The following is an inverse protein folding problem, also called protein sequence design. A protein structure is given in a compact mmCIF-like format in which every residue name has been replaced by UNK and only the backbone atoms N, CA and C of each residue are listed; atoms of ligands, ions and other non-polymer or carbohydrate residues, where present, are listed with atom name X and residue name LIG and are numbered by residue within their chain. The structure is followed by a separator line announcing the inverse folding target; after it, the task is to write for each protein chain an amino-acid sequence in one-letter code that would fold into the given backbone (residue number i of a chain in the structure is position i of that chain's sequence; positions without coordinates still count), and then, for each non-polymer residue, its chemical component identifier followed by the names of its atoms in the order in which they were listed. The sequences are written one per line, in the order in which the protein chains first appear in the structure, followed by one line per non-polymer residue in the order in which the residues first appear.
data_IF_741636403098
#
_entry.id   IF_741636403098
#
_cell.length_a   1.000
_cell.length_b   1.000
_cell.length_c   1.000
_cell.angle_alpha   90.00
_cell.angle_beta   90.00
_cell.angle_gamma   90.00
#
_symmetry.space_group_name_H-M   'P 1'
#
loop_
_entity.id
_entity.type
_entity.pdbx_description
1 polymer ?
#
# COMPACT_ATOMS: atom_id res chain seq x y z
N UNK A 1 -10.98 -1.03 -25.28
CA UNK A 1 -10.34 -1.14 -24.08
C UNK A 1 -11.16 -0.33 -22.85
N UNK A 2 -12.48 -0.52 -22.47
CA UNK A 2 -12.80 -0.02 -21.40
C UNK A 2 -12.43 -0.61 -19.94
N UNK A 3 -12.20 0.46 -19.28
CA UNK A 3 -11.40 0.05 -17.86
C UNK A 3 -10.52 0.97 -17.72
N UNK A 4 -9.39 1.27 -18.39
CA UNK A 4 -8.32 1.70 -18.28
C UNK A 4 -8.54 3.50 -18.43
N UNK A 5 -7.48 4.27 -17.57
CA UNK A 5 -7.46 6.03 -17.76
C UNK A 5 -6.72 6.31 -19.11
N UNK A 6 -7.70 7.36 -19.84
CA UNK A 6 -6.96 7.68 -20.85
C UNK A 6 -5.93 9.00 -20.80
N UNK A 7 -5.74 9.13 -19.78
CA UNK A 7 -4.40 10.17 -19.11
C UNK A 7 -4.09 9.49 -18.06
N UNK A 8 -2.70 9.62 -17.83
CA UNK A 8 -1.67 9.16 -16.38
C UNK A 8 -2.49 10.09 -15.39
N UNK A 9 -3.24 9.08 -14.30
CA UNK A 9 -3.48 9.92 -12.75
C UNK A 9 -2.49 10.67 -11.92
N UNK A 10 -1.28 10.39 -12.86
CA UNK A 10 0.16 10.92 -11.91
C UNK A 10 0.37 12.58 -13.03
N UNK A 11 -0.49 12.82 -14.02
CA UNK A 11 0.00 13.99 -15.09
C UNK A 11 0.07 15.32 -14.36
N UNK A 12 0.96 15.65 -14.54
CA UNK A 12 1.54 16.82 -13.78
C UNK A 12 0.84 17.21 -12.42
N UNK A 13 1.44 16.07 -11.78
CA UNK A 13 1.80 15.57 -10.97
C UNK A 13 3.09 15.71 -10.02
N UNK A 14 3.41 16.33 -9.22
CA UNK A 14 5.00 16.22 -8.67
C UNK A 14 4.68 16.18 -7.08
N UNK A 15 5.01 15.67 -6.30
CA UNK A 15 5.21 15.62 -4.60
C UNK A 15 6.50 15.98 -3.97
N UNK A 16 6.96 16.93 -3.07
CA UNK A 16 8.11 17.29 -3.04
C UNK A 16 9.03 15.94 -1.27
N UNK A 17 8.19 15.38 -1.48
CA UNK A 17 8.12 14.38 -0.45
C UNK A 17 7.57 12.85 -0.60
N UNK A 18 7.66 12.04 -0.18
CA UNK A 18 6.87 10.57 -0.64
C UNK A 18 8.03 9.68 0.38
N UNK A 19 6.70 8.83 1.14
CA UNK A 19 7.59 7.72 1.61
C UNK A 19 6.78 6.70 0.97
N UNK A 20 8.07 5.47 1.10
CA UNK A 20 7.25 3.97 0.16
C UNK A 20 7.70 2.87 1.49
N UNK A 21 6.21 2.56 2.11
CA UNK A 21 6.24 1.73 3.06
C UNK A 21 6.16 0.74 2.54
N UNK A 22 6.84 -0.44 2.49
CA UNK A 22 7.11 -1.57 2.69
C UNK A 22 6.21 -2.86 3.53
N UNK A 23 6.45 -3.96 3.45
CA UNK A 23 5.52 -4.75 4.76
C UNK A 23 6.76 -5.47 5.66
N UNK A 24 7.86 -4.83 5.33
CA UNK A 24 8.81 -5.39 6.51
C UNK A 24 8.72 -5.24 7.76
N UNK A 25 9.02 -6.20 8.81
CA UNK A 25 8.82 -6.50 10.08
C UNK A 25 9.87 -5.33 10.92
N UNK A 26 10.59 -4.78 10.52
CA UNK A 26 11.07 -3.18 11.20
C UNK A 26 10.97 -2.25 11.04
N UNK A 27 9.80 -2.54 10.77
CA UNK A 27 8.88 -1.16 11.31
C UNK A 27 8.22 -1.22 12.64
N UNK A 28 8.04 -2.60 12.76
CA UNK A 28 7.49 -2.77 14.62
C UNK A 28 8.45 -2.20 15.78
N UNK A 29 7.61 -1.55 16.56
CA UNK A 29 7.88 -0.66 17.38
C UNK A 29 8.94 0.52 16.95
N UNK A 30 8.84 0.82 15.69
CA UNK A 30 9.58 2.19 15.18
C UNK A 30 9.54 3.61 15.74
N UNK A 31 8.09 3.49 15.34
CA UNK A 31 6.97 5.05 16.01
C UNK A 31 7.26 5.91 14.82
N UNK A 32 7.53 5.32 13.59
CA UNK A 32 8.20 5.83 12.82
C UNK A 32 6.25 6.36 11.49
N UNK A 33 5.22 6.46 12.11
CA UNK A 33 3.91 6.51 11.20
C UNK A 33 3.69 7.87 11.50
N UNK A 34 4.28 8.94 12.53
CA UNK A 34 4.29 10.35 12.25
C UNK A 34 4.84 10.98 10.84
N UNK A 35 6.16 10.70 11.16
CA UNK A 35 7.20 10.56 9.92
C UNK A 35 6.78 10.43 8.18
N UNK A 36 5.88 9.09 7.94
CA UNK A 36 5.62 8.29 7.20
C UNK A 36 3.97 9.16 6.97
N UNK A 37 3.21 9.64 7.59
CA UNK A 37 2.21 10.76 7.19
C UNK A 37 2.75 12.06 7.46
N UNK A 38 3.91 12.23 7.50
CA UNK A 38 4.04 13.34 7.03
C UNK A 38 4.28 13.76 5.64
N UNK A 39 4.53 13.09 5.04
CA UNK A 39 4.87 12.92 3.66
C UNK A 39 3.92 13.40 2.59
N UNK A 40 3.85 13.78 1.98
CA UNK A 40 2.49 14.74 0.51
C UNK A 40 2.36 13.60 -0.14
N UNK A 41 3.04 12.42 -0.77
CA UNK A 41 2.46 11.27 -1.55
C UNK A 41 3.42 9.79 -0.64
N UNK A 42 2.17 8.61 -0.10
CA UNK A 42 2.41 7.98 0.29
C UNK A 42 2.23 6.55 -0.32
N UNK A 43 3.25 5.82 -1.06
CA UNK A 43 3.23 4.20 -1.32
C UNK A 43 3.14 3.08 -0.29
N UNK A 44 2.10 2.56 -0.87
CA UNK A 44 1.90 1.26 0.02
C UNK A 44 2.03 0.19 -0.82
N UNK A 45 2.28 -1.72 0.16
CA UNK A 45 2.52 -2.57 -0.84
C UNK A 45 1.62 -4.01 -0.97
N UNK A 46 0.82 -4.51 -1.68
CA UNK A 46 0.28 -5.85 -1.44
C UNK A 46 -0.81 -6.13 -0.19
N UNK A 47 -1.42 -4.74 -0.02
CA UNK A 47 -2.75 -4.56 0.82
C UNK A 47 -2.12 -4.63 2.25
N UNK A 48 -0.84 -5.10 3.08
CA UNK A 48 -0.35 -5.21 4.43
C UNK A 48 -1.46 -5.02 5.56
N UNK A 49 -1.64 -5.97 6.40
CA UNK A 49 -2.68 -5.25 7.63
C UNK A 49 -2.29 -3.84 7.96
N UNK A 50 -3.39 -3.34 8.28
CA UNK A 50 -3.15 -1.94 8.66
C UNK A 50 -4.06 -1.46 10.22
N UNK A 51 -3.72 -2.35 11.13
CA UNK A 51 -4.71 -2.52 12.03
C UNK A 51 -4.25 -1.12 12.78
N UNK A 52 -5.51 -0.92 13.92
CA UNK A 52 -5.12 0.05 15.07
C UNK A 52 -3.55 0.13 15.83
N UNK A 53 -3.15 -1.34 16.07
CA UNK A 53 -1.88 -1.56 16.87
C UNK A 53 -0.69 -1.32 16.37
N UNK A 54 -0.55 -1.22 14.54
CA UNK A 54 0.02 -0.79 13.89
C UNK A 54 0.69 0.41 13.44
N UNK A 55 -0.38 1.50 13.71
CA UNK A 55 -0.36 3.02 12.94
C UNK A 55 0.59 3.40 13.79
N UNK A 56 1.23 3.61 15.02
CA UNK A 56 2.30 4.25 15.88
C UNK A 56 3.39 3.62 14.76
N UNK A 57 3.76 2.31 13.94
CA UNK A 57 4.64 2.36 13.49
C UNK A 57 4.95 2.57 11.97
N UNK A 58 3.38 2.51 12.07
CA UNK A 58 3.43 2.55 9.72
C UNK A 58 2.56 3.92 9.18
N UNK A 59 1.80 4.42 10.15
CA UNK A 59 1.02 5.28 9.69
C UNK A 59 -0.45 5.28 9.24
N UNK A 60 -1.10 5.97 8.99
CA UNK A 60 -2.08 5.56 8.46
C UNK A 60 -2.28 6.76 6.77
N UNK A 61 -1.43 7.09 6.59
CA UNK A 61 -2.09 7.99 5.21
C UNK A 61 -1.17 6.99 4.23
N UNK A 62 -2.64 6.93 2.82
CA UNK A 62 -1.50 5.94 1.48
C UNK A 62 -2.77 6.58 0.67
N UNK A 63 -1.59 7.03 -0.32
CA UNK A 63 -1.99 7.20 -1.88
C UNK A 63 -1.96 6.08 -2.74
N UNK A 64 -1.46 5.37 -2.36
CA UNK A 64 -0.93 4.28 -3.56
C UNK A 64 -0.82 3.02 -3.18
N UNK A 65 -1.41 2.00 -3.58
CA UNK A 65 -1.32 0.59 -3.71
C UNK A 65 -0.54 0.22 -4.65
N UNK A 66 0.61 -0.54 -4.52
CA UNK A 66 0.48 -1.53 -5.34
C UNK A 66 0.26 -2.97 -5.16
N UNK A 67 -0.36 -3.53 -6.00
CA UNK A 67 -0.58 -5.04 -5.88
C UNK A 67 0.03 -5.75 -6.66
N UNK A 68 0.73 -6.86 -6.46
CA UNK A 68 0.82 -8.17 -7.39
C UNK A 68 -0.79 -9.05 -7.94
N UNK A 69 -0.88 -9.07 -8.93
CA UNK A 69 -1.72 -10.00 -9.13
C UNK A 69 -2.40 -11.66 -8.41
N UNK A 70 -0.93 -12.04 -8.34
CA UNK A 70 -0.73 -13.32 -7.23
C UNK A 70 -1.61 -13.24 -6.00
N UNK A 71 -1.15 -11.73 -5.66
CA UNK A 71 -1.60 -11.52 -3.96
C UNK A 71 -3.13 -11.28 -4.33
N UNK A 72 -3.92 -10.58 -4.92
CA UNK A 72 -5.41 -10.75 -5.23
C UNK A 72 -5.65 -12.17 -4.98
N UNK A 73 -5.14 -12.68 -6.06
CA UNK A 73 -5.66 -14.22 -5.50
C UNK A 73 -5.70 -15.10 -4.51
N UNK A 74 -4.61 -14.71 -3.57
CA UNK A 74 -4.18 -15.30 -2.74
C UNK A 74 -5.15 -14.94 -1.21
N UNK A 75 -5.07 -13.77 -1.68
CA UNK A 75 -6.31 -13.12 0.12
C UNK A 75 -7.73 -12.98 -0.42
N UNK A 76 -8.09 -13.01 -1.78
CA UNK A 76 -9.67 -12.60 -2.03
C UNK A 76 -9.92 -14.10 -2.73
N UNK A 77 -9.49 -14.89 -2.55
CA UNK A 77 -9.54 -16.39 -3.48
C UNK A 77 -11.38 -16.95 -2.91
N UNK A 78 -12.42 -16.93 -3.69
CA UNK A 78 -13.92 -17.87 -3.58
C UNK A 78 -13.48 -19.38 -4.11
N UNK A 79 -14.62 -19.59 -3.34
CA UNK A 79 -14.51 -21.46 -3.89
C UNK A 79 -13.35 -22.34 -3.71
N UNK A 80 -13.89 -23.62 -4.22
CA UNK A 80 -13.19 -24.93 -4.30
C UNK A 80 -12.01 -24.93 -5.02
N UNK A 81 -10.75 -25.65 -4.28
CA UNK A 81 -9.54 -25.67 -5.28
C UNK A 81 -9.77 -25.80 -6.45
N UNK A 82 -10.54 -26.59 -7.58
CA UNK A 82 -11.11 -26.26 -9.10
C UNK A 82 -12.14 -25.13 -9.39
N UNK A 83 -12.52 -24.79 -8.72
CA UNK A 83 -13.32 -23.60 -9.52
C UNK A 83 -13.50 -22.43 -8.38
N UNK A 84 -12.24 -21.46 -8.62
CA UNK A 84 -12.10 -20.65 -8.18
C UNK A 84 -12.04 -19.17 -8.63
N UNK A 85 -12.97 -18.60 -8.02
CA UNK A 85 -12.67 -16.73 -8.38
C UNK A 85 -12.17 -15.93 -7.62
N UNK A 86 -12.20 -14.86 -8.04
CA UNK A 86 -11.82 -13.73 -7.22
C UNK A 86 -12.86 -13.02 -6.62
N UNK A 87 -13.21 -12.82 -5.46
CA UNK A 87 -13.82 -11.64 -4.64
C UNK A 87 -14.17 -10.49 -4.99
N UNK A 88 -13.89 -9.92 -5.92
CA UNK A 88 -14.04 -8.29 -6.22
C UNK A 88 -14.39 -7.31 -5.19
N UNK A 89 -16.05 -7.85 -4.70
CA UNK A 89 -16.55 -7.61 -3.33
C UNK A 89 -15.78 -7.27 -2.38
N UNK A 90 -14.90 -8.29 -1.71
CA UNK A 90 -14.27 -8.26 -0.78
C UNK A 90 -12.96 -6.83 -0.87
N UNK A 91 -12.54 -7.15 -2.38
CA UNK A 91 -11.32 -6.04 -2.83
C UNK A 91 -11.44 -4.85 -3.12
N UNK A 92 -13.00 -4.49 -3.78
CA UNK A 92 -12.81 -3.67 -3.36
C UNK A 92 -13.44 -2.61 -2.09
N UNK A 93 -14.05 -3.71 -1.27
CA UNK A 93 -14.41 -2.78 0.03
C UNK A 93 -12.96 -2.73 1.09
N UNK A 94 -11.99 -3.51 0.93
CA UNK A 94 -10.87 -3.45 1.39
C UNK A 94 -10.11 -2.38 0.82
N UNK A 95 -9.80 -2.24 -0.47
CA UNK A 95 -9.39 -0.81 -1.30
C UNK A 95 -10.44 0.74 -0.85
N UNK A 96 -11.54 0.50 -0.82
CA UNK A 96 -12.31 1.37 -0.58
C UNK A 96 -11.68 2.71 0.95
N UNK A 97 -12.06 0.92 2.02
CA UNK A 97 -11.72 0.87 3.35
C UNK A 97 -10.01 1.73 4.02
N UNK A 98 -9.41 1.44 2.87
CA UNK A 98 -7.78 1.79 3.03
C UNK A 98 -7.53 3.33 2.61
N UNK A 99 -8.61 3.91 1.59
CA UNK A 99 -8.64 4.81 0.66
C UNK A 99 -9.08 6.07 1.80
N UNK A 100 -10.18 5.86 2.57
CA UNK A 100 -10.80 6.36 3.48
C UNK A 100 -10.34 6.51 5.17
N UNK A 101 -9.26 5.71 5.17
CA UNK A 101 -8.68 5.45 6.26
C UNK A 101 -9.28 5.22 7.16
N UNK A 102 -10.70 4.16 7.21
CA UNK A 102 -10.80 3.33 8.18
C UNK A 102 -10.68 1.74 7.76
N UNK A 103 -10.03 1.83 8.53
CA UNK A 103 -9.54 0.05 8.99
C UNK A 103 -10.38 -0.32 9.79
N UNK A 104 -10.82 -1.41 9.18
CA UNK A 104 -11.51 -2.86 10.03
C UNK A 104 -10.78 -3.76 9.88
N UNK A 105 -10.90 -4.59 11.48
CA UNK A 105 -10.07 -5.37 11.38
C UNK A 105 -10.33 -6.82 10.39
N UNK A 106 -8.89 -6.96 9.63
CA UNK A 106 -9.21 -8.00 9.20
C UNK A 106 -7.77 -9.17 9.43
N UNK A 107 -8.08 -9.88 9.87
CA UNK A 107 -7.19 -10.67 10.88
C UNK A 107 -6.59 -11.67 9.97
N UNK A 108 -5.41 -11.62 9.49
CA UNK A 108 -3.98 -12.79 9.00
C UNK A 108 -3.19 -12.69 10.54
N UNK A 109 -2.58 -13.71 11.17
CA UNK A 109 -1.65 -14.08 11.62
C UNK A 109 -0.20 -14.12 10.54
N UNK A 110 0.68 -13.61 10.19
CA UNK A 110 2.16 -14.29 9.67
C UNK A 110 3.13 -13.27 10.06
N UNK A 111 3.92 -13.71 10.33
CA UNK A 111 5.41 -12.37 10.41
C UNK A 111 6.53 -12.77 9.43
N UNK A 112 6.82 -11.65 9.23
CA UNK A 112 8.44 -11.87 7.82
C UNK A 112 9.00 -10.69 8.33
N UNK A 113 9.87 -10.65 7.86
CA UNK A 113 11.40 -10.39 8.40
C UNK A 113 12.14 -9.52 6.93
N UNK A 114 12.58 -8.27 7.53
CA UNK A 114 13.88 -7.65 7.34
C UNK A 114 13.23 -6.58 6.25
N UNK A 115 14.42 -5.52 5.73
CA UNK A 115 14.96 -4.27 6.12
C UNK A 115 14.56 -3.19 5.17
N UNK A 116 15.07 -2.28 6.00
CA UNK A 116 14.66 -0.66 5.53
C UNK A 116 15.43 0.36 4.41
N UNK A 117 14.91 0.86 3.31
CA UNK A 117 15.76 1.44 2.85
C UNK A 117 14.37 2.91 2.60
N UNK A 118 14.50 3.81 4.02
CA UNK A 118 14.24 5.03 3.65
C UNK A 118 15.34 6.27 3.44
N UNK A 119 15.96 5.84 2.13
CA UNK A 119 16.40 7.09 1.84
C UNK A 119 16.04 7.26 0.59
N UNK A 120 15.89 9.27 0.83
CA UNK A 120 14.92 9.74 -0.35
C UNK A 120 15.87 9.48 -1.37
N UNK A 121 14.71 9.05 -2.41
CA UNK A 121 15.10 8.93 -3.26
C UNK A 121 15.43 10.70 -4.27
N UNK A 122 16.80 10.52 -4.26
CA UNK A 122 17.27 12.13 -4.70
C UNK A 122 16.41 12.05 -6.27
N UNK A 123 15.60 12.35 -7.16
CA UNK A 123 15.80 12.45 -8.38
C UNK A 123 16.93 12.80 -8.81
N UNK A 124 17.54 12.12 -9.46
CA UNK A 124 18.37 12.40 -10.38
C UNK A 124 17.85 13.22 -11.36
N UNK A 125 18.55 14.83 -11.74
CA UNK A 125 18.07 15.98 -12.41
C UNK A 125 18.05 15.27 -13.77
N UNK A 126 17.01 15.47 -14.73
CA UNK A 126 16.98 15.44 -15.92
C UNK A 126 17.40 16.89 -16.19
N UNK A 127 18.75 17.17 -16.32
CA UNK A 127 19.22 18.09 -17.40
C UNK A 127 18.45 18.29 -18.89
N UNK A 128 18.02 19.58 -18.86
CA UNK A 128 17.44 19.82 -20.26
C UNK A 128 18.78 19.54 -21.12
N UNK A 129 18.99 19.43 -22.33
CA UNK A 129 20.17 20.03 -23.31
C UNK A 129 19.07 21.16 -24.09
#
# INVERSE_FOLDING_TARGET
MKGFPKLSPFENKRFNTCSLVGNGGILKGSGCGKEIDASEFVFRFNMAPMDEKYLEDIGNKTNLITMNPSMIKYRYRKGRREESTIDVKTLMSDLSATASGEFRHTGMRGGALVRLLALPLRQEQQTPD
#
